data_IF_821100740552
#
_entry.id   IF_821100740552
#
_cell.length_a   1.000
_cell.length_b   1.000
_cell.length_c   1.000
_cell.angle_alpha   90.00
_cell.angle_beta   90.00
_cell.angle_gamma   90.00
#
_symmetry.space_group_name_H-M   'P 1'
#
loop_
_entity.id
_entity.type
_entity.pdbx_description
1 polymer ?
#
# COMPACT_ATOMS: atom_id res chain seq x y z
N UNK A 1 6.25 19.75 -14.48
CA UNK A 1 6.20 18.86 -16.05
C UNK A 1 6.97 17.41 -15.38
N UNK A 2 6.22 16.63 -15.98
CA UNK A 2 6.72 15.15 -15.83
C UNK A 2 7.72 14.54 -17.07
N UNK A 3 8.69 14.38 -16.48
CA UNK A 3 9.90 13.46 -17.15
C UNK A 3 9.94 12.17 -16.70
N UNK A 4 9.63 11.41 -17.96
CA UNK A 4 9.44 9.65 -17.58
C UNK A 4 10.26 8.86 -18.81
N UNK A 5 10.70 7.46 -18.46
CA UNK A 5 11.37 6.55 -18.97
C UNK A 5 10.62 5.78 -18.53
N UNK A 6 9.56 5.76 -18.20
CA UNK A 6 9.11 4.39 -17.85
C UNK A 6 8.56 3.47 -19.19
N UNK A 7 8.81 2.33 -18.51
CA UNK A 7 9.01 0.67 -19.63
C UNK A 7 9.57 1.09 -21.23
N UNK A 8 10.80 1.65 -20.68
CA UNK A 8 11.51 1.89 -22.15
C UNK A 8 12.20 0.51 -22.07
N UNK A 9 12.27 -0.17 -20.64
CA UNK A 9 12.82 -1.50 -20.48
C UNK A 9 14.47 -1.74 -21.02
N UNK A 10 15.07 -0.56 -20.77
CA UNK A 10 16.38 -0.23 -21.27
C UNK A 10 17.57 -0.83 -19.56
N UNK A 11 18.72 -1.33 -20.01
CA UNK A 11 19.66 -1.59 -18.99
C UNK A 11 20.62 -0.84 -19.12
N UNK A 12 21.38 0.67 -18.67
CA UNK A 12 22.53 1.73 -18.69
C UNK A 12 23.43 1.39 -17.52
N UNK A 13 24.21 0.87 -18.98
CA UNK A 13 25.76 0.55 -17.60
C UNK A 13 26.59 1.42 -17.51
N UNK A 14 26.70 2.90 -18.01
CA UNK A 14 27.73 3.91 -18.17
C UNK A 14 27.42 4.96 -18.22
N UNK A 15 27.95 6.06 -18.22
CA UNK A 15 27.41 7.61 -18.47
C UNK A 15 26.96 8.09 -20.14
N UNK A 16 27.96 7.28 -20.75
CA UNK A 16 27.24 6.96 -22.42
C UNK A 16 26.18 6.86 -22.44
N UNK A 17 25.29 5.86 -22.17
CA UNK A 17 24.10 5.08 -22.09
C UNK A 17 23.03 6.31 -21.50
N UNK A 18 23.71 6.81 -20.78
CA UNK A 18 22.81 8.42 -20.42
C UNK A 18 22.55 9.88 -20.61
N UNK A 19 23.60 9.83 -21.41
CA UNK A 19 24.34 11.38 -21.46
C UNK A 19 22.56 12.23 -22.49
N UNK A 20 22.28 11.57 -23.62
CA UNK A 20 21.11 12.02 -23.80
C UNK A 20 20.19 12.53 -22.62
N UNK A 21 19.59 11.69 -22.04
CA UNK A 21 18.91 11.87 -20.75
C UNK A 21 19.44 12.67 -19.76
N UNK A 22 20.76 12.66 -19.64
CA UNK A 22 21.46 13.89 -18.57
C UNK A 22 21.50 15.69 -19.05
N UNK A 23 21.33 15.35 -20.47
CA UNK A 23 21.46 16.65 -21.20
C UNK A 23 20.03 17.12 -21.15
N UNK A 24 18.59 16.30 -21.44
CA UNK A 24 17.21 16.19 -21.09
C UNK A 24 17.09 17.17 -20.09
N UNK A 25 17.22 16.17 -18.89
CA UNK A 25 16.93 16.40 -17.52
C UNK A 25 17.61 17.84 -17.40
N UNK A 26 19.17 18.28 -17.60
CA UNK A 26 19.41 19.43 -17.78
C UNK A 26 18.83 20.79 -18.21
N UNK A 27 18.30 20.52 -19.41
CA UNK A 27 17.52 21.75 -20.00
C UNK A 27 17.11 22.99 -19.02
N UNK A 28 15.66 22.22 -18.18
CA UNK A 28 14.76 22.75 -17.04
C UNK A 28 14.49 22.06 -16.13
N UNK A 29 16.16 21.67 -15.39
CA UNK A 29 15.70 21.22 -13.99
C UNK A 29 14.56 21.35 -13.10
N UNK A 30 14.24 22.50 -12.61
CA UNK A 30 13.24 23.30 -11.73
C UNK A 30 12.06 23.23 -12.24
N UNK A 31 11.60 23.07 -14.02
CA UNK A 31 10.57 22.25 -14.50
C UNK A 31 9.96 21.18 -13.90
N UNK A 32 10.96 20.64 -13.97
CA UNK A 32 10.37 18.61 -13.14
C UNK A 32 10.09 18.82 -11.81
N UNK A 33 8.55 18.37 -11.83
CA UNK A 33 7.82 18.21 -10.78
C UNK A 33 7.53 16.58 -10.42
N UNK A 34 7.95 15.68 -11.31
CA UNK A 34 7.55 14.66 -11.27
C UNK A 34 8.66 13.77 -11.90
N UNK A 35 9.09 12.82 -11.70
CA UNK A 35 10.38 11.74 -12.48
C UNK A 35 9.70 10.48 -12.14
N UNK A 36 9.39 9.85 -13.66
CA UNK A 36 9.25 7.85 -13.44
C UNK A 36 10.50 7.48 -14.18
N UNK A 37 11.31 6.64 -13.77
CA UNK A 37 12.02 5.50 -14.48
C UNK A 37 11.50 4.21 -14.18
N UNK A 38 10.40 4.02 -14.24
CA UNK A 38 9.60 2.91 -14.43
C UNK A 38 10.20 2.19 -15.01
N UNK A 39 10.79 0.45 -14.73
CA UNK A 39 11.14 -0.39 -15.87
C UNK A 39 12.48 -0.02 -16.68
N UNK A 40 13.39 0.30 -15.96
CA UNK A 40 14.85 0.96 -16.63
C UNK A 40 15.65 0.47 -15.41
N UNK A 41 16.59 -0.14 -15.68
CA UNK A 41 17.82 -0.64 -14.73
C UNK A 41 19.23 0.15 -14.94
N UNK A 42 19.82 1.16 -13.83
CA UNK A 42 20.97 1.61 -13.79
C UNK A 42 21.61 1.42 -13.22
N UNK A 43 23.24 0.82 -13.84
CA UNK A 43 24.26 0.92 -13.35
C UNK A 43 24.94 1.78 -12.46
N UNK A 44 25.69 1.69 -11.15
CA UNK A 44 25.71 2.46 -9.93
C UNK A 44 26.79 4.03 -11.40
N UNK A 45 27.29 3.87 -12.21
CA UNK A 45 27.87 4.63 -12.93
C UNK A 45 27.22 5.49 -13.79
N UNK A 46 26.41 4.78 -14.34
CA UNK A 46 25.23 5.35 -15.77
C UNK A 46 24.04 6.10 -14.84
N UNK A 47 23.82 5.74 -13.27
CA UNK A 47 22.63 6.65 -12.79
C UNK A 47 23.54 7.69 -11.92
N UNK A 48 24.73 7.82 -11.66
CA UNK A 48 25.42 9.40 -11.26
C UNK A 48 25.09 10.11 -11.75
N UNK A 49 25.20 10.29 -12.97
CA UNK A 49 24.43 11.46 -13.72
C UNK A 49 23.22 12.08 -13.96
N UNK A 50 21.83 10.59 -13.51
CA UNK A 50 20.86 11.00 -12.78
C UNK A 50 20.32 11.60 -11.67
N UNK A 51 21.52 10.86 -10.66
CA UNK A 51 21.01 11.76 -9.50
C UNK A 51 21.61 13.12 -9.59
N UNK A 52 22.85 13.71 -10.14
CA UNK A 52 23.41 15.02 -10.22
C UNK A 52 21.88 15.65 -10.88
N UNK A 53 21.18 15.52 -11.80
CA UNK A 53 20.34 15.90 -12.18
C UNK A 53 19.09 16.22 -11.24
N UNK A 54 18.52 14.78 -10.40
CA UNK A 54 17.72 15.12 -9.75
C UNK A 54 17.65 16.04 -8.31
N UNK A 55 19.17 16.50 -7.91
CA UNK A 55 19.93 17.15 -6.92
C UNK A 55 19.07 18.87 -7.08
N UNK A 56 19.15 18.99 -8.88
CA UNK A 56 18.80 20.68 -9.32
C UNK A 56 17.19 20.72 -9.54
N UNK A 57 16.84 19.34 -8.96
CA UNK A 57 15.11 19.48 -9.15
C UNK A 57 14.71 20.12 -8.18
N UNK A 58 14.25 21.20 -7.73
CA UNK A 58 13.91 21.98 -6.49
C UNK A 58 12.25 21.53 -6.31
N UNK A 59 11.64 21.95 -7.45
CA UNK A 59 10.30 21.53 -7.46
C UNK A 59 10.00 19.81 -7.73
N UNK A 60 10.52 19.30 -7.53
CA UNK A 60 10.38 17.82 -7.68
C UNK A 60 9.44 17.36 -5.98
N UNK A 61 8.27 17.15 -6.94
CA UNK A 61 7.39 16.12 -5.89
C UNK A 61 6.78 14.79 -5.78
N UNK A 62 6.86 14.22 -7.11
CA UNK A 62 6.36 12.66 -7.52
C UNK A 62 7.44 12.17 -8.29
N UNK A 63 8.11 10.78 -7.26
CA UNK A 63 9.40 10.33 -7.71
C UNK A 63 8.77 8.70 -7.86
N UNK A 64 8.88 8.01 -8.89
CA UNK A 64 8.46 6.93 -9.41
C UNK A 64 9.88 5.91 -10.00
N UNK A 65 10.33 5.15 -9.13
CA UNK A 65 11.84 4.32 -9.21
C UNK A 65 11.08 2.86 -9.08
N UNK A 66 9.64 2.44 -9.53
CA UNK A 66 9.17 1.20 -9.66
C UNK A 66 10.36 0.49 -10.62
N UNK A 67 10.61 -0.78 -10.31
CA UNK A 67 11.22 -1.85 -10.93
C UNK A 67 12.58 -1.64 -11.40
N UNK A 68 13.29 -0.69 -10.82
CA UNK A 68 14.86 0.16 -11.06
C UNK A 68 15.89 -0.64 -10.72
N UNK A 69 15.96 -0.89 -10.06
CA UNK A 69 16.74 -2.34 -9.24
C UNK A 69 17.05 -3.44 -9.48
N UNK A 70 15.75 -3.98 -10.20
CA UNK A 70 15.74 -5.40 -10.63
C UNK A 70 16.96 -5.54 -11.39
N UNK A 71 17.51 -7.06 -11.15
CA UNK A 71 18.86 -7.74 -11.96
C UNK A 71 20.04 -7.01 -11.47
N UNK A 72 20.12 -5.84 -10.82
CA UNK A 72 21.18 -5.90 -10.17
C UNK A 72 22.01 -6.27 -9.17
N UNK A 73 22.73 -6.76 -8.96
CA UNK A 73 23.94 -7.73 -7.88
C UNK A 73 23.86 -6.40 -6.52
N UNK A 74 23.55 -7.02 -5.62
CA UNK A 74 23.59 -6.54 -4.07
C UNK A 74 24.12 -5.18 -3.95
N UNK A 75 25.05 -5.27 -4.23
CA UNK A 75 26.10 -3.67 -4.37
C UNK A 75 25.97 -3.17 -5.17
N UNK A 76 25.37 -2.91 -6.15
CA UNK A 76 25.10 -2.13 -7.38
C UNK A 76 23.82 -1.13 -6.65
N UNK A 77 22.93 -2.39 -6.40
CA UNK A 77 21.41 -2.02 -5.35
C UNK A 77 22.03 -1.14 -4.66
N UNK A 78 22.83 -1.28 -3.77
CA UNK A 78 22.71 -0.69 -2.38
C UNK A 78 23.38 0.49 -2.84
N UNK A 79 24.28 0.82 -3.95
CA UNK A 79 25.25 1.95 -4.37
C UNK A 79 23.65 3.07 -5.15
N UNK A 80 23.11 2.44 -6.23
CA UNK A 80 22.42 3.13 -6.48
C UNK A 80 21.01 4.03 -5.33
N UNK A 81 21.00 2.76 -4.58
CA UNK A 81 20.12 3.44 -3.78
C UNK A 81 19.99 4.23 -2.58
N UNK A 82 21.57 4.68 -2.28
CA UNK A 82 22.27 5.65 -1.37
C UNK A 82 22.58 6.72 -2.36
N UNK A 83 22.89 6.65 -3.41
CA UNK A 83 22.75 7.68 -4.03
C UNK A 83 21.60 8.47 -4.81
N UNK A 84 20.49 7.55 -4.72
CA UNK A 84 19.05 8.56 -5.18
C UNK A 84 18.82 8.54 -4.03
N UNK A 85 18.97 8.08 -2.72
CA UNK A 85 18.51 9.00 -1.43
C UNK A 85 18.83 10.30 -0.84
N UNK A 86 20.35 10.33 -1.21
CA UNK A 86 21.00 11.62 -1.38
C UNK A 86 20.73 12.61 -1.94
N UNK A 87 20.60 12.38 -3.13
CA UNK A 87 19.83 13.34 -4.46
C UNK A 87 18.28 13.94 -3.99
N UNK A 88 17.47 12.81 -3.30
CA UNK A 88 16.37 13.32 -3.12
C UNK A 88 16.50 14.23 -1.62
N UNK A 89 17.63 14.01 -0.53
CA UNK A 89 17.47 14.72 0.54
C UNK A 89 16.68 16.02 0.20
N UNK A 90 15.92 16.93 1.39
CA UNK A 90 15.51 18.05 1.56
C UNK A 90 14.36 18.31 0.03
N UNK A 91 14.17 17.43 -0.63
CA UNK A 91 12.85 17.51 -1.64
C UNK A 91 11.78 17.19 -0.49
N UNK A 92 10.96 17.99 -1.45
CA UNK A 92 9.42 18.32 -0.56
C UNK A 92 8.47 17.23 -1.52
N UNK A 93 9.00 16.16 -1.20
CA UNK A 93 8.04 14.95 -2.03
C UNK A 93 6.92 14.75 -1.60
N UNK A 94 5.53 14.41 -2.16
CA UNK A 94 4.25 13.88 -2.22
C UNK A 94 4.26 12.62 -2.33
N UNK A 95 4.43 12.28 -3.28
CA UNK A 95 4.78 10.63 -3.63
C UNK A 95 6.30 10.10 -4.25
N UNK A 96 6.32 9.28 -3.20
CA UNK A 96 7.57 8.04 -3.37
C UNK A 96 7.16 6.24 -3.67
N UNK A 97 7.30 6.02 -4.75
CA UNK A 97 7.25 4.78 -5.20
C UNK A 97 8.34 4.09 -5.87
N UNK A 98 8.56 2.99 -4.99
CA UNK A 98 10.00 2.41 -4.82
C UNK A 98 9.69 0.95 -5.38
N UNK A 99 8.26 0.68 -5.53
CA UNK A 99 7.65 -0.98 -5.52
C UNK A 99 8.26 -1.91 -6.95
N UNK A 100 8.77 -3.09 -6.26
CA UNK A 100 9.34 -4.58 -7.25
C UNK A 100 10.84 -4.17 -7.44
N UNK A 101 11.40 -3.55 -6.16
CA UNK A 101 12.60 -3.28 -5.98
C UNK A 101 12.92 -4.66 -4.96
N UNK A 102 14.30 -5.62 -5.60
CA UNK A 102 14.65 -6.38 -4.07
C UNK A 102 14.92 -5.62 -3.30
N UNK A 103 14.46 -5.11 -2.48
CA UNK A 103 15.68 -3.98 -1.24
C UNK A 103 15.90 -5.11 0.07
N UNK A 104 14.61 -5.88 0.06
CA UNK A 104 15.25 -6.90 1.59
C UNK A 104 14.89 -6.03 2.85
N UNK A 105 15.87 -6.30 3.71
CA UNK A 105 15.96 -6.12 5.26
C UNK A 105 16.66 -4.66 5.10
N UNK A 106 17.49 -4.45 3.93
CA UNK A 106 19.27 -3.88 3.59
C UNK A 106 18.85 -2.45 3.35
N UNK A 107 17.96 -1.83 4.04
CA UNK A 107 17.61 -0.47 4.07
C UNK A 107 18.73 0.61 4.04
N UNK A 108 19.47 1.01 3.23
CA UNK A 108 20.30 1.95 3.50
C UNK A 108 19.89 3.01 4.69
N UNK A 109 20.67 3.51 5.62
CA UNK A 109 20.60 4.88 6.70
C UNK A 109 20.27 5.97 5.81
N UNK A 110 20.66 6.24 4.48
CA UNK A 110 20.36 7.57 4.10
C UNK A 110 18.94 7.18 3.59
N UNK A 111 18.44 6.08 3.09
CA UNK A 111 17.57 6.16 3.03
C UNK A 111 16.10 6.29 3.81
N UNK A 112 16.46 5.97 5.34
CA UNK A 112 15.64 5.76 6.73
C UNK A 112 15.82 7.41 7.26
N UNK A 113 16.99 8.28 6.65
CA UNK A 113 16.75 9.23 7.00
C UNK A 113 16.57 10.54 5.95
N UNK A 114 15.95 10.26 4.96
CA UNK A 114 15.40 10.62 3.48
C UNK A 114 13.78 10.55 4.12
N UNK A 115 13.21 9.12 4.37
CA UNK A 115 12.25 8.69 4.81
C UNK A 115 11.32 9.57 5.87
N UNK A 116 12.36 9.64 6.71
CA UNK A 116 12.19 10.18 8.27
C UNK A 116 11.89 11.63 8.51
N UNK A 117 12.54 12.45 6.87
CA UNK A 117 12.20 13.71 6.63
C UNK A 117 11.52 13.94 5.91
N UNK A 118 10.51 13.46 5.08
CA UNK A 118 9.50 13.99 4.22
C UNK A 118 8.55 14.13 4.66
N UNK A 119 8.43 15.30 5.60
CA UNK A 119 6.64 15.78 6.07
C UNK A 119 5.66 15.69 5.42
N UNK A 120 5.68 16.01 4.16
CA UNK A 120 4.84 16.26 2.72
C UNK A 120 4.42 14.77 1.90
N UNK A 121 5.06 13.86 2.75
CA UNK A 121 4.75 12.69 2.07
C UNK A 121 3.29 12.38 2.41
N UNK A 122 2.56 12.04 1.24
CA UNK A 122 1.03 11.80 1.21
C UNK A 122 0.83 9.97 0.58
N UNK A 123 1.73 9.69 -0.27
CA UNK A 123 2.05 8.60 -1.02
C UNK A 123 3.20 7.94 -0.83
N UNK A 124 3.15 6.63 -0.16
CA UNK A 124 4.52 5.78 -0.09
C UNK A 124 4.15 4.38 -0.92
N UNK A 125 4.50 3.80 -1.66
CA UNK A 125 4.21 2.72 -2.73
C UNK A 125 6.05 1.98 -2.43
N UNK A 126 5.91 0.36 -1.43
CA UNK A 126 6.75 0.11 -1.43
C UNK A 126 6.24 -1.19 -1.58
N UNK A 127 5.56 -1.92 -2.46
CA UNK A 127 5.31 -2.94 -2.92
C UNK A 127 6.25 -4.16 -3.04
N UNK A 128 5.99 -5.15 -2.89
CA UNK A 128 6.62 -6.48 -3.24
C UNK A 128 8.53 -5.97 -3.24
N UNK A 129 8.60 -5.50 -1.85
CA UNK A 129 10.30 -5.65 -1.96
C UNK A 129 10.91 -6.34 -0.94
N UNK A 130 10.24 -7.54 -0.92
CA UNK A 130 10.47 -8.61 0.17
C UNK A 130 11.30 -7.99 2.05
N UNK A 131 10.62 -7.38 2.16
CA UNK A 131 10.79 -6.23 3.81
C UNK A 131 11.51 -7.51 4.53
N UNK A 132 10.55 -8.19 4.75
CA UNK A 132 10.03 -9.00 5.75
C UNK A 132 10.11 -8.34 7.19
N UNK A 133 9.96 -8.74 8.44
CA UNK A 133 9.94 -8.04 9.32
C UNK A 133 10.66 -6.89 10.06
N UNK A 134 12.09 -7.06 9.47
CA UNK A 134 13.47 -6.45 10.13
C UNK A 134 13.11 -4.87 8.80
N UNK A 135 12.86 -5.24 7.78
CA UNK A 135 13.09 -4.27 7.16
C UNK A 135 11.78 -2.81 6.85
N UNK A 136 10.46 -3.92 7.29
CA UNK A 136 9.40 -3.13 7.64
C UNK A 136 9.25 -2.28 9.12
N UNK A 137 10.22 -2.89 10.35
CA UNK A 137 10.07 -2.43 11.36
C UNK A 137 11.13 -0.81 11.16
N UNK A 138 12.14 -1.33 10.45
CA UNK A 138 12.87 0.07 9.94
C UNK A 138 12.01 1.32 9.39
N UNK A 139 11.19 0.58 8.36
CA UNK A 139 9.95 1.87 8.59
C UNK A 139 8.84 2.60 9.17
N UNK A 140 8.33 1.42 10.23
CA UNK A 140 7.45 1.85 11.22
C UNK A 140 8.42 3.07 11.85
N UNK A 141 9.91 2.49 12.83
CA UNK A 141 10.71 3.93 12.90
C UNK A 141 10.71 4.63 12.50
N UNK A 142 11.10 4.89 11.23
CA UNK A 142 10.78 6.35 10.53
C UNK A 142 9.22 6.83 10.48
N UNK A 143 8.33 6.53 10.30
CA UNK A 143 6.92 7.03 10.71
C UNK A 143 6.92 7.34 11.87
N UNK A 144 7.36 6.69 12.93
CA UNK A 144 7.13 7.53 14.58
C UNK A 144 7.96 8.88 14.37
N UNK A 145 9.28 9.30 13.50
CA UNK A 145 9.85 10.67 13.20
C UNK A 145 9.32 11.15 12.59
N UNK A 146 8.12 11.21 11.59
CA UNK A 146 7.51 11.83 10.79
C UNK A 146 6.84 13.21 11.33
N UNK A 147 6.54 14.34 11.29
CA UNK A 147 7.01 15.22 11.88
C UNK A 147 5.55 15.94 12.10
N UNK A 148 4.50 15.83 10.97
CA UNK A 148 3.42 16.05 10.04
C UNK A 148 2.28 14.56 10.17
N UNK A 149 2.67 13.80 9.87
CA UNK A 149 2.17 12.28 9.66
C UNK A 149 0.94 12.52 8.35
N UNK A 150 1.28 13.05 7.12
CA UNK A 150 0.68 13.43 6.35
C UNK A 150 0.19 12.23 4.98
N UNK A 151 0.85 11.33 5.75
CA UNK A 151 1.07 9.98 5.11
C UNK A 151 -0.71 9.30 4.85
N UNK A 152 -1.39 9.24 3.53
CA UNK A 152 -2.63 9.23 3.28
C UNK A 152 -3.02 7.73 2.47
N UNK A 153 -1.54 7.75 1.80
CA UNK A 153 -1.75 6.18 1.07
C UNK A 153 -0.42 5.60 1.24
N UNK A 154 -0.83 3.73 1.72
CA UNK A 154 0.63 3.45 2.17
C UNK A 154 0.44 1.85 1.52
N UNK A 155 1.29 1.66 0.91
CA UNK A 155 1.51 0.15 -0.12
C UNK A 155 2.45 -0.52 0.31
N UNK A 156 2.06 -1.35 0.64
CA UNK A 156 3.42 -2.74 1.81
C UNK A 156 2.36 -3.91 1.48
N UNK A 157 2.25 -4.16 0.18
CA UNK A 157 1.78 -5.53 -0.40
C UNK A 157 2.83 -6.48 -0.39
N UNK A 158 3.06 -7.55 -0.63
CA UNK A 158 3.81 -8.84 -1.40
C UNK A 158 5.18 -8.41 -0.60
N UNK A 159 5.11 -8.34 0.62
CA UNK A 159 6.55 -8.10 1.48
C UNK A 159 6.66 -9.40 2.50
N UNK A 160 6.10 -10.56 2.52
CA UNK A 160 6.73 -11.60 2.79
C UNK A 160 6.39 -11.02 4.74
N UNK A 161 5.39 -10.95 5.15
CA UNK A 161 5.87 -10.34 6.44
C UNK A 161 5.65 -11.27 7.50
N UNK A 162 4.56 -12.44 7.64
CA UNK A 162 4.56 -13.67 7.78
C UNK A 162 4.04 -13.58 9.18
N UNK A 163 4.39 -12.10 10.34
CA UNK A 163 3.68 -11.82 11.41
C UNK A 163 3.75 -10.24 10.78
N UNK A 164 2.49 -9.46 11.62
CA UNK A 164 2.58 -7.89 11.65
C UNK A 164 4.19 -7.39 12.73
N UNK A 165 4.82 -7.07 12.00
CA UNK A 165 5.57 -6.26 12.57
C UNK A 165 5.46 -5.46 13.63
N UNK A 166 6.03 -5.05 14.53
CA UNK A 166 5.65 -4.59 15.95
C UNK A 166 5.71 -3.23 15.78
N UNK A 167 7.07 -2.66 15.22
CA UNK A 167 7.47 -1.51 15.00
C UNK A 167 7.04 -0.57 13.83
N UNK A 168 6.95 -1.37 13.06
CA UNK A 168 5.89 -0.74 11.70
C UNK A 168 3.98 -0.19 12.19
N UNK A 169 3.41 -1.15 13.31
CA UNK A 169 2.24 -1.09 14.46
C UNK A 169 2.64 0.38 14.90
N UNK A 170 3.35 0.67 15.53
CA UNK A 170 3.17 1.58 16.40
C UNK A 170 3.88 2.76 15.26
N UNK A 171 4.48 3.02 14.59
CA UNK A 171 4.27 3.98 12.96
C UNK A 171 3.42 4.16 13.00
N UNK A 172 2.34 3.10 12.41
CA UNK A 172 1.31 3.02 11.99
C UNK A 172 -0.05 4.28 12.42
N UNK A 173 0.04 3.69 13.91
CA UNK A 173 -0.56 4.53 15.44
C UNK A 173 -0.33 5.70 14.95
N UNK A 174 1.12 6.65 14.60
CA UNK A 174 0.63 7.83 14.16
C UNK A 174 0.75 8.76 13.18
N UNK A 175 0.22 7.73 11.91
CA UNK A 175 -0.15 8.43 10.84
C UNK A 175 -2.17 8.48 10.46
N UNK A 176 -2.15 9.68 10.98
CA UNK A 176 -3.57 9.86 11.57
C UNK A 176 -4.34 9.97 10.32
N UNK A 177 -3.70 10.30 8.96
CA UNK A 177 -4.16 11.08 7.80
C UNK A 177 -4.24 9.39 6.76
N UNK A 178 -4.20 8.42 7.11
CA UNK A 178 -4.21 7.06 6.46
C UNK A 178 -5.37 6.87 5.94
N UNK A 179 -5.94 6.75 4.72
CA UNK A 179 -6.62 6.75 4.25
C UNK A 179 -6.95 5.37 3.17
N UNK A 180 -5.66 4.77 2.97
CA UNK A 180 -5.63 3.76 2.12
C UNK A 180 -4.32 3.10 2.29
N UNK A 181 -4.64 1.67 2.88
CA UNK A 181 -3.77 0.99 3.56
C UNK A 181 -3.84 -0.68 2.73
N UNK A 182 -2.53 -0.98 1.60
CA UNK A 182 -2.93 -2.29 0.56
C UNK A 182 -1.48 -3.06 1.93
N UNK A 183 -2.16 -4.22 2.49
CA UNK A 183 -1.26 -5.19 2.82
C UNK A 183 -1.21 -6.81 2.52
N UNK A 184 -2.15 -6.99 1.33
CA UNK A 184 -1.96 -8.63 0.78
C UNK A 184 -1.09 -8.99 0.21
N UNK A 185 -0.57 -10.29 0.40
CA UNK A 185 -0.17 -11.43 0.11
C UNK A 185 1.19 -10.91 0.96
N UNK A 186 0.99 -10.66 1.55
CA UNK A 186 2.10 -10.95 2.97
C UNK A 186 1.89 -11.95 3.77
N UNK A 187 1.28 -12.84 3.56
CA UNK A 187 1.19 -14.10 4.56
C UNK A 187 1.03 -14.33 5.91
N UNK A 188 0.13 -12.88 6.57
CA UNK A 188 0.46 -12.72 7.82
C UNK A 188 -0.34 -13.66 8.82
N UNK A 189 0.14 -13.97 9.76
CA UNK A 189 -0.98 -14.90 10.75
C UNK A 189 -2.04 -14.24 11.75
N UNK A 190 -2.80 -15.54 11.82
CA UNK A 190 -4.12 -14.97 12.55
C UNK A 190 -3.96 -14.16 13.67
N UNK A 191 -3.25 -14.21 14.84
CA UNK A 191 -2.77 -13.98 15.99
C UNK A 191 -2.17 -12.48 15.85
N UNK A 192 -1.50 -12.15 14.82
CA UNK A 192 -0.64 -10.93 15.03
C UNK A 192 -1.51 -9.87 14.42
N UNK A 193 -2.51 -10.49 13.03
CA UNK A 193 -3.18 -9.39 12.21
C UNK A 193 -4.62 -9.23 13.53
N UNK A 194 -5.08 -9.96 14.43
CA UNK A 194 -6.24 -9.77 15.43
C UNK A 194 -5.62 -8.64 16.07
N UNK A 195 -4.58 -8.46 16.47
CA UNK A 195 -3.63 -7.55 17.19
C UNK A 195 -3.76 -6.16 16.59
N UNK A 196 -3.26 -6.42 15.28
CA UNK A 196 -2.99 -5.33 14.54
C UNK A 196 -4.19 -4.71 14.22
N UNK A 197 -5.25 -5.38 13.60
CA UNK A 197 -6.68 -4.35 13.30
C UNK A 197 -7.28 -3.49 13.76
N UNK A 198 -7.04 -3.78 15.26
CA UNK A 198 -7.87 -2.59 16.23
C UNK A 198 -7.11 -1.42 16.33
N UNK A 199 -5.81 -1.41 16.28
CA UNK A 199 -5.01 -0.35 15.90
C UNK A 199 -5.17 0.61 14.26
N UNK A 200 -5.79 -0.03 13.74
CA UNK A 200 -6.64 0.97 12.54
C UNK A 200 -7.89 1.99 13.05
N UNK A 201 -8.37 1.63 14.22
CA UNK A 201 -9.62 2.34 14.36
C UNK A 201 -10.07 3.38 14.35
N UNK A 202 -8.81 4.27 14.74
CA UNK A 202 -8.66 5.86 15.21
C UNK A 202 -8.47 6.47 13.41
N UNK A 203 -8.38 5.61 12.54
CA UNK A 203 -7.62 6.00 11.04
C UNK A 203 -9.05 6.69 10.16
N UNK A 204 -9.50 7.04 9.40
CA UNK A 204 -10.08 8.02 8.27
C UNK A 204 -9.88 6.72 7.43
N UNK A 205 -9.90 5.17 7.39
CA UNK A 205 -9.17 4.51 5.94
C UNK A 205 -10.88 4.77 5.07
N UNK A 206 -10.60 4.19 3.93
CA UNK A 206 -11.45 4.33 2.33
C UNK A 206 -11.07 3.01 1.80
N UNK A 207 -9.98 3.09 2.16
CA UNK A 207 -9.67 1.61 1.34
C UNK A 207 -8.41 0.71 2.23
N UNK A 208 -9.24 -0.40 2.08
CA UNK A 208 -8.30 -1.58 2.92
C UNK A 208 -8.13 -3.12 2.23
N UNK A 209 -6.90 -2.85 2.24
CA UNK A 209 -6.86 -4.65 1.25
C UNK A 209 -5.80 -5.46 1.97
N UNK A 210 -6.39 -6.46 2.73
CA UNK A 210 -5.74 -7.63 3.44
C UNK A 210 -5.37 -8.72 2.85
N UNK A 211 -6.15 -8.69 1.74
CA UNK A 211 -6.62 -10.74 1.02
C UNK A 211 -4.93 -11.13 0.89
N UNK A 212 -5.16 -12.39 0.96
CA UNK A 212 -4.10 -13.17 1.14
C UNK A 212 -3.54 -12.84 2.72
N UNK A 213 -4.00 -12.97 3.65
CA UNK A 213 -3.73 -13.28 5.02
C UNK A 213 -4.58 -13.98 5.95
N UNK A 214 -3.93 -14.16 7.05
CA UNK A 214 -5.46 -14.93 7.84
C UNK A 214 -5.63 -14.46 9.18
N UNK A 215 -6.94 -14.68 9.28
CA UNK A 215 -7.58 -13.78 10.15
C UNK A 215 -8.07 -15.17 10.79
N UNK A 216 -8.36 -14.96 12.22
CA UNK A 216 -8.97 -15.59 13.44
C UNK A 216 -10.47 -14.65 13.51
N UNK A 217 -11.13 -15.92 14.31
CA UNK A 217 -12.62 -15.17 14.80
C UNK A 217 -12.34 -13.53 15.01
N UNK A 218 -12.22 -13.55 15.99
CA UNK A 218 -11.59 -11.82 16.62
C UNK A 218 -11.33 -10.86 15.09
N UNK A 219 -10.36 -11.55 14.36
CA UNK A 219 -9.59 -10.79 13.36
C UNK A 219 -10.99 -10.20 12.59
N UNK A 220 -12.08 -11.05 12.54
CA UNK A 220 -13.19 -11.11 11.51
C UNK A 220 -14.59 -9.97 12.25
N UNK A 221 -14.35 -10.37 13.22
CA UNK A 221 -15.03 -9.25 14.27
C UNK A 221 -14.71 -7.56 14.09
N UNK A 222 -13.64 -7.98 14.09
CA UNK A 222 -12.62 -6.57 14.15
C UNK A 222 -12.74 -5.89 12.92
N UNK A 223 -13.03 -6.13 11.68
CA UNK A 223 -13.37 -5.73 10.22
C UNK A 223 -14.46 -5.49 10.37
N UNK A 224 -15.83 -6.00 10.70
CA UNK A 224 -17.28 -5.92 10.94
C UNK A 224 -17.10 -4.97 11.71
N UNK A 225 -16.63 -4.20 12.74
CA UNK A 225 -16.89 -3.04 13.87
C UNK A 225 -15.94 -2.00 12.89
N UNK A 226 -14.72 -2.38 12.09
CA UNK A 226 -14.22 -1.19 10.88
C UNK A 226 -15.24 -1.00 10.04
N UNK A 227 -16.05 -1.89 9.50
CA UNK A 227 -17.17 -1.12 8.55
C UNK A 227 -18.49 -0.82 9.22
N UNK A 228 -18.70 -0.73 10.45
CA UNK A 228 -19.62 -0.73 10.72
C UNK A 228 -19.24 1.38 10.98
N UNK A 229 -17.64 1.30 11.85
CA UNK A 229 -17.44 3.11 12.29
C UNK A 229 -16.62 4.29 10.82
N UNK A 230 -15.94 2.91 10.17
CA UNK A 230 -15.66 4.11 9.07
C UNK A 230 -16.50 4.01 7.67
N UNK A 231 -15.95 5.11 6.98
CA UNK A 231 -16.38 5.17 5.29
C UNK A 231 -15.61 4.13 4.26
N UNK A 232 -15.54 2.90 5.06
CA UNK A 232 -14.89 2.33 3.92
C UNK A 232 -15.31 1.81 2.24
N UNK A 233 -14.69 2.70 1.14
CA UNK A 233 -15.28 2.71 0.03
C UNK A 233 -15.06 1.22 -0.53
N UNK A 234 -13.48 0.76 0.22
CA UNK A 234 -13.38 -0.58 -0.72
C UNK A 234 -12.95 -1.21 0.81
N UNK A 235 -13.29 -2.42 0.86
CA UNK A 235 -12.90 -3.87 1.46
C UNK A 235 -12.37 -5.01 1.11
N UNK A 236 -11.43 -5.09 1.11
CA UNK A 236 -11.10 -6.25 0.48
C UNK A 236 -10.18 -7.46 1.60
N UNK A 237 -11.25 -8.56 1.54
CA UNK A 237 -11.08 -9.75 2.77
C UNK A 237 -11.05 -11.08 2.44
N UNK A 238 -10.74 -11.01 1.04
CA UNK A 238 -10.99 -12.23 0.19
C UNK A 238 -9.05 -13.02 0.32
N UNK A 239 -9.64 -14.78 0.29
CA UNK A 239 -8.61 -15.67 0.76
C UNK A 239 -8.32 -14.80 2.25
N UNK A 240 -8.90 -14.85 3.22
CA UNK A 240 -8.39 -14.39 4.68
C UNK A 240 -8.50 -15.87 5.39
N UNK A 241 -9.11 -17.05 4.76
CA UNK A 241 -9.67 -18.09 6.06
C UNK A 241 -10.21 -17.99 6.79
N UNK A 242 -11.33 -17.13 7.04
CA UNK A 242 -12.51 -16.79 7.37
C UNK A 242 -13.10 -17.86 7.92
N UNK A 243 -13.55 -18.70 6.36
CA UNK A 243 -13.98 -20.05 6.90
C UNK A 243 -15.77 -19.95 7.56
N UNK A 244 -16.62 -20.39 7.71
CA UNK A 244 -17.97 -20.04 8.02
C UNK A 244 -18.91 -19.09 9.24
N UNK A 245 -18.08 -19.45 10.10
CA UNK A 245 -18.09 -18.78 11.32
C UNK A 245 -17.38 -17.30 11.44
N UNK A 246 -15.88 -17.39 10.45
CA UNK A 246 -15.69 -15.58 10.47
C UNK A 246 -16.56 -15.05 9.64
N UNK A 247 -16.66 -15.24 8.62
CA UNK A 247 -18.27 -14.75 7.69
C UNK A 247 -19.03 -14.10 8.21
N UNK A 248 -19.71 -15.15 9.28
CA UNK A 248 -21.06 -14.61 10.14
C UNK A 248 -20.78 -13.69 11.45
N UNK A 249 -19.42 -14.09 11.78
CA UNK A 249 -18.87 -12.70 12.52
C UNK A 249 -18.53 -11.28 12.60
N UNK A 250 -17.87 -11.21 11.05
CA UNK A 250 -17.97 -9.95 10.01
C UNK A 250 -19.18 -9.46 9.73
N UNK A 251 -20.35 -10.21 9.45
CA UNK A 251 -21.40 -9.67 8.92
C UNK A 251 -22.24 -9.22 10.25
N UNK A 252 -22.32 -10.37 11.60
CA UNK A 252 -23.08 -9.96 12.92
C UNK A 252 -22.21 -8.71 13.09
N UNK A 253 -21.13 -8.35 12.96
CA UNK A 253 -20.92 -6.97 13.53
C UNK A 253 -20.97 -5.76 12.36
N UNK A 254 -20.94 -5.85 11.23
CA UNK A 254 -20.83 -4.84 10.41
C UNK A 254 -22.08 -4.49 10.35
N UNK A 255 -23.53 -5.41 10.56
CA UNK A 255 -24.94 -5.43 10.47
C UNK A 255 -25.46 -4.46 11.57
N UNK A 256 -24.64 -4.03 12.40
CA UNK A 256 -24.87 -2.92 13.66
C UNK A 256 -24.81 -1.44 12.75
N UNK A 257 -24.27 -1.26 12.07
CA UNK A 257 -23.99 0.15 11.21
C UNK A 257 -25.74 0.63 10.80
N UNK A 258 -26.05 1.56 11.38
CA UNK A 258 -27.66 2.16 10.98
C UNK A 258 -26.92 2.86 9.95
N UNK A 259 -28.24 1.89 9.36
CA UNK A 259 -28.74 2.60 7.99
C UNK A 259 -29.26 4.01 8.33
N UNK A 260 -28.96 5.22 7.72
CA UNK A 260 -29.67 6.34 7.16
C UNK A 260 -30.42 6.27 5.89
N UNK A 261 -31.47 5.75 5.65
CA UNK A 261 -32.62 6.04 5.12
C UNK A 261 -32.77 7.38 4.34
N UNK A 262 -32.32 7.46 3.07
CA UNK A 262 -32.65 8.96 2.48
C UNK A 262 -33.71 9.42 2.26
N UNK A 263 -34.29 10.71 3.07
CA UNK A 263 -35.58 11.34 2.40
C UNK A 263 -36.03 10.92 1.35
N UNK A 264 -37.09 11.22 1.13
CA UNK A 264 -37.92 10.92 -0.36
C UNK A 264 -37.51 11.93 -1.17
N UNK A 265 -36.32 12.28 -2.02
CA UNK A 265 -36.10 13.25 -2.84
C UNK A 265 -34.53 12.95 -3.01
N UNK A 266 -33.73 12.39 -2.52
CA UNK A 266 -32.36 12.45 -2.35
C UNK A 266 -32.05 11.68 -3.76
N UNK A 267 -30.96 12.79 -4.07
CA UNK A 267 -30.54 11.86 -5.65
C UNK A 267 -29.29 10.97 -5.41
N UNK A 268 -28.79 10.60 -4.16
CA UNK A 268 -27.47 9.59 -3.72
C UNK A 268 -28.09 8.44 -2.73
N UNK A 269 -28.54 7.52 -3.11
CA UNK A 269 -28.39 5.88 -2.56
C UNK A 269 -27.14 6.14 -1.81
N UNK A 270 -27.38 6.12 -0.75
CA UNK A 270 -26.17 5.93 0.29
C UNK A 270 -25.58 4.47 0.27
N UNK A 271 -24.96 4.15 -0.24
CA UNK A 271 -23.73 3.29 -0.55
C UNK A 271 -22.61 3.53 0.17
N UNK A 272 -22.94 2.53 0.96
CA UNK A 272 -21.98 2.38 2.14
C UNK A 272 -20.80 1.74 1.68
N UNK A 273 -20.59 1.23 0.76
CA UNK A 273 -19.20 0.06 0.51
C UNK A 273 -19.28 0.01 -1.13
N UNK A 274 -18.51 0.32 -1.83
CA UNK A 274 -18.69 0.39 -3.31
C UNK A 274 -18.08 -1.17 -3.82
N UNK A 275 -16.84 -1.63 -2.84
CA UNK A 275 -16.68 -2.99 -3.32
C UNK A 275 -16.18 -3.54 -1.89
N UNK A 276 -16.99 -4.71 -1.85
CA UNK A 276 -16.59 -5.54 -1.17
C UNK A 276 -16.05 -7.32 -1.77
N UNK A 277 -14.72 -7.92 -1.12
CA UNK A 277 -14.61 -9.16 -1.56
C UNK A 277 -14.15 -10.02 -0.65
N UNK A 278 -14.67 -10.94 -0.59
CA UNK A 278 -15.35 -12.24 0.37
C UNK A 278 -14.71 -13.22 -0.50
N UNK A 279 -14.46 -13.41 -1.30
CA UNK A 279 -13.93 -14.46 -2.61
C UNK A 279 -12.69 -15.35 -1.71
N UNK A 280 -12.95 -16.84 -1.66
CA UNK A 280 -11.49 -17.72 -1.02
C UNK A 280 -11.72 -17.87 0.57
N UNK A 281 -13.03 -17.45 0.79
CA UNK A 281 -13.04 -17.85 2.37
C UNK A 281 -13.63 -18.85 3.04
N UNK A 282 -14.24 -19.65 2.09
CA UNK A 282 -14.95 -21.31 2.10
C UNK A 282 -16.02 -20.83 3.63
N UNK A 283 -16.88 -20.17 2.83
CA UNK A 283 -18.16 -20.26 4.04
C UNK A 283 -19.26 -20.70 3.31
N UNK A 284 -20.65 -21.18 3.65
CA UNK A 284 -21.46 -21.75 3.21
C UNK A 284 -22.77 -21.71 3.32
N UNK A 285 -24.13 -22.11 2.87
CA UNK A 285 -25.15 -21.12 2.36
C UNK A 285 -25.59 -20.65 3.74
N UNK A 286 -25.35 -20.43 4.50
CA UNK A 286 -26.22 -20.16 5.90
C UNK A 286 -25.53 -18.22 5.65
N UNK A 287 -24.25 -18.74 5.75
CA UNK A 287 -23.21 -17.07 5.89
C UNK A 287 -24.10 -16.54 4.28
N UNK A 288 -24.05 -17.24 2.96
CA UNK A 288 -24.52 -16.48 2.36
C UNK A 288 -25.60 -15.69 2.09
N UNK A 289 -26.33 -16.57 2.75
CA UNK A 289 -28.33 -16.10 3.12
C UNK A 289 -27.82 -14.67 3.59
N UNK A 290 -27.25 -14.79 5.03
CA UNK A 290 -26.28 -13.54 5.85
C UNK A 290 -26.11 -12.07 4.72
N UNK A 291 -25.13 -12.59 3.74
CA UNK A 291 -24.50 -11.82 2.77
C UNK A 291 -25.10 -11.37 1.80
N UNK A 292 -26.50 -11.64 1.42
CA UNK A 292 -26.84 -11.12 0.01
C UNK A 292 -28.22 -10.73 1.29
N UNK A 293 -28.89 -10.63 2.32
CA UNK A 293 -29.72 -9.72 3.23
C UNK A 293 -28.61 -8.50 4.01
N UNK A 294 -27.14 -9.00 4.17
CA UNK A 294 -26.24 -7.66 4.29
C UNK A 294 -26.33 -6.84 2.47
N UNK A 295 -25.68 -7.59 1.73
CA UNK A 295 -25.58 -6.72 0.39
C UNK A 295 -26.69 -5.85 -0.08
N UNK A 296 -28.46 -6.10 0.52
CA UNK A 296 -29.46 -5.27 -0.15
C UNK A 296 -29.20 -4.28 0.97
N UNK A 297 -28.93 -4.80 2.43
CA UNK A 297 -29.60 -3.99 3.33
C UNK A 297 -28.48 -2.46 3.24
N UNK A 298 -27.00 -2.46 2.96
CA UNK A 298 -26.38 -1.77 2.71
C UNK A 298 -25.97 -1.26 1.29
N UNK A 299 -26.52 -1.70 0.34
CA UNK A 299 -26.72 -1.02 -0.90
C UNK A 299 -24.86 -1.46 -1.66
N UNK A 300 -24.47 -2.72 -1.28
CA UNK A 300 -22.57 -2.72 -2.02
C UNK A 300 -23.11 -2.94 -3.36
N UNK A 301 -22.10 -1.95 -4.15
CA UNK A 301 -21.99 -1.91 -5.40
C UNK A 301 -21.49 -3.01 -6.18
N UNK A 302 -20.57 -3.48 -5.74
CA UNK A 302 -19.96 -4.84 -5.99
C UNK A 302 -19.41 -5.62 -4.85
N UNK A 303 -20.02 -6.77 -5.24
CA UNK A 303 -19.52 -7.86 -4.59
C UNK A 303 -18.72 -8.81 -5.41
N UNK A 304 -18.03 -9.47 -4.60
CA UNK A 304 -16.84 -10.48 -4.85
C UNK A 304 -16.86 -11.93 -4.09
N UNK A 305 -17.15 -13.06 -4.55
CA UNK A 305 -17.64 -14.04 -3.69
C UNK A 305 -16.73 -15.18 -4.90
N UNK A 306 -15.81 -14.57 -5.39
CA UNK A 306 -15.00 -16.44 -6.39
C UNK A 306 -14.67 -17.65 -4.94
N UNK A 307 -15.01 -18.66 -6.26
CA UNK A 307 -14.06 -19.93 -4.97
C UNK A 307 -14.89 -20.06 -3.68
N UNK A 308 -16.24 -19.91 -3.48
CA UNK A 308 -17.55 -20.65 -2.70
C UNK A 308 -17.55 -21.83 -3.41
N UNK A 309 -17.19 -23.20 -2.78
CA UNK A 309 -17.53 -24.26 -2.77
C UNK A 309 -18.93 -24.57 -2.53
N UNK A 310 -20.60 -24.17 -3.58
CA UNK A 310 -21.93 -24.48 -3.91
C UNK A 310 -21.37 -25.89 -3.31
N UNK A 311 -21.92 -26.62 -2.41
CA UNK A 311 -22.15 -27.83 -2.17
C UNK A 311 -23.84 -28.25 -3.31
N UNK A 312 -24.23 -27.20 -3.22
CA UNK A 312 -25.88 -27.62 -3.76
C UNK A 312 -26.22 -26.20 -4.75
N UNK A 313 -25.98 -26.36 -6.01
CA UNK A 313 -27.03 -25.38 -6.88
C UNK A 313 -27.51 -26.25 -8.04
N UNK A 314 -28.24 -27.34 -7.95
CA UNK A 314 -28.72 -27.83 -8.91
C UNK A 314 -29.90 -28.19 -8.07
N UNK A 315 -30.92 -27.33 -8.43
CA UNK A 315 -32.23 -27.76 -8.59
C UNK A 315 -33.02 -25.90 -8.29
#
# INVERSE_FOLDING_TARGET
MLFSLKNQEKKYIDKSDTESIVKDLMINPEKITELDLTSNVFKPKAFEGICECIEKMKNLKFVVLDEIFTTLVKEDMLSCFVMVSKALMNKNLEVLDLSNNALSSDLPNEFLDLLSSLDSLKVLKVRNCGLGLMGADKLGECFTRLKKGNLEYLDLAQNRFFKFPQILAIGLSTLKNLRVLHLEFNTIEKESMSSFLPLLLDKPLEILDIRDNFLNLKGCQTLGEMFCVMDLKELMIGDCLMHDDGVKAFLKEASTRPVTLGLPGDIEVNVNCEILDLSYNDFEQEALNLLVDFVEKYQIRKLLINGIISKRLIN
#
